data_IF_899685510512
#
_entry.id   IF_899685510512
#
_cell.length_a   1.000
_cell.length_b   1.000
_cell.length_c   1.000
_cell.angle_alpha   90.00
_cell.angle_beta   90.00
_cell.angle_gamma   90.00
#
_symmetry.space_group_name_H-M   'P 1'
#
loop_
_entity.id
_entity.type
_entity.pdbx_description
1 polymer ?
#
# COMPACT_ATOMS: atom_id res chain seq x y z
N UNK A 1 -9.28 -11.93 1.38
CA UNK A 1 -8.42 -12.36 1.18
C UNK A 1 -8.15 -12.62 -0.18
N UNK A 2 -6.93 -12.04 -0.70
CA UNK A 2 -6.51 -11.89 -1.91
C UNK A 2 -6.86 -12.52 -2.76
N UNK A 3 -7.34 -12.71 -3.96
CA UNK A 3 -7.42 -13.71 -5.42
C UNK A 3 -6.11 -13.83 -5.76
N UNK A 4 -5.68 -15.09 -5.84
CA UNK A 4 -4.71 -15.52 -6.89
C UNK A 4 -4.61 -14.77 -8.40
N UNK A 5 -3.05 -14.70 -9.19
CA UNK A 5 -3.58 -13.93 -10.12
C UNK A 5 -4.09 -14.98 -11.14
N UNK A 6 -4.92 -14.33 -11.78
CA UNK A 6 -5.37 -15.71 -12.99
C UNK A 6 -4.81 -14.91 -14.13
N UNK A 7 -4.15 -15.35 -15.08
CA UNK A 7 -3.30 -15.13 -16.25
C UNK A 7 -4.01 -15.46 -17.62
N UNK A 8 -4.31 -14.53 -18.31
CA UNK A 8 -4.77 -14.69 -19.89
C UNK A 8 -3.89 -13.89 -20.83
N UNK A 9 -3.22 -15.14 -21.48
CA UNK A 9 -2.41 -15.01 -22.93
C UNK A 9 -3.44 -14.66 -23.92
N UNK A 10 -2.95 -13.68 -24.59
CA UNK A 10 -4.07 -12.78 -25.68
C UNK A 10 -2.81 -12.66 -26.82
N UNK A 11 -3.44 -12.20 -27.98
CA UNK A 11 -2.69 -11.33 -28.81
C UNK A 11 -2.83 -10.34 -28.52
N UNK A 12 -2.03 -9.05 -28.74
CA UNK A 12 -2.10 -7.55 -28.95
C UNK A 12 -3.90 -7.06 -29.20
N UNK A 13 -4.19 -7.17 -30.31
CA UNK A 13 -5.56 -6.94 -30.82
C UNK A 13 -6.57 -7.34 -29.40
N UNK A 14 -6.13 -8.25 -28.29
CA UNK A 14 -6.97 -8.40 -27.39
C UNK A 14 -7.19 -7.79 -26.20
N UNK A 15 -6.23 -7.10 -26.05
CA UNK A 15 -6.07 -6.44 -25.05
C UNK A 15 -7.14 -5.51 -24.83
N UNK A 16 -7.49 -5.39 -23.48
CA UNK A 16 -9.00 -4.86 -22.91
C UNK A 16 -8.82 -2.98 -23.43
N UNK A 17 -9.15 -2.33 -23.68
CA UNK A 17 -9.33 -1.09 -24.22
C UNK A 17 -8.63 -0.26 -23.17
N UNK A 18 -9.14 -0.24 -21.46
CA UNK A 18 -8.90 0.43 -20.77
C UNK A 18 -7.37 0.01 -20.00
N UNK A 19 -7.00 -1.23 -20.57
CA UNK A 19 -5.27 -1.91 -20.23
C UNK A 19 -4.64 -1.27 -21.34
N UNK A 20 -5.35 -0.86 -22.86
CA UNK A 20 -4.38 -0.12 -24.18
C UNK A 20 -4.06 0.95 -23.92
N UNK A 21 -5.21 1.70 -22.94
CA UNK A 21 -5.09 2.94 -22.87
C UNK A 21 -3.43 3.73 -21.62
N UNK A 22 -3.53 2.62 -20.86
CA UNK A 22 -2.95 2.79 -19.96
C UNK A 22 -1.08 2.42 -20.33
N UNK A 23 -1.64 1.30 -21.08
CA UNK A 23 -0.01 0.83 -21.61
C UNK A 23 0.62 2.26 -22.31
N UNK A 24 -0.31 2.62 -23.22
CA UNK A 24 0.22 3.76 -24.09
C UNK A 24 0.77 5.04 -23.08
N UNK A 25 -0.28 5.51 -22.13
CA UNK A 25 -0.07 6.41 -21.37
C UNK A 25 0.86 6.72 -20.34
N UNK A 26 0.90 5.28 -19.76
CA UNK A 26 1.59 5.44 -18.74
C UNK A 26 3.22 4.68 -18.77
N UNK A 27 2.91 3.85 -19.45
CA UNK A 27 3.98 3.14 -20.17
C UNK A 27 4.61 3.13 -21.44
N UNK A 28 4.02 4.02 -21.92
CA UNK A 28 4.76 4.79 -23.44
C UNK A 28 4.93 3.48 -24.26
N UNK A 29 4.09 2.54 -24.35
CA UNK A 29 4.70 1.67 -24.85
C UNK A 29 3.15 1.50 -26.32
N UNK A 30 3.78 0.58 -27.58
CA UNK A 30 2.54 0.61 -28.51
C UNK A 30 1.75 -0.86 -27.90
N UNK A 31 0.67 -1.16 -28.64
CA UNK A 31 -0.21 -1.66 -28.73
C UNK A 31 0.47 -3.51 -29.11
N UNK A 32 1.12 -3.29 -30.36
CA UNK A 32 1.71 -4.70 -31.00
C UNK A 32 2.98 -4.65 -30.40
N UNK A 33 3.79 -4.36 -29.60
CA UNK A 33 4.85 -4.35 -28.53
C UNK A 33 4.63 -4.84 -27.31
N UNK A 34 3.08 -4.89 -26.58
CA UNK A 34 2.49 -5.51 -25.63
C UNK A 34 3.11 -6.55 -25.15
N UNK A 35 3.87 -7.00 -24.24
CA UNK A 35 4.23 -8.19 -23.74
C UNK A 35 3.38 -8.87 -22.08
N UNK A 36 3.39 -7.86 -21.23
CA UNK A 36 2.05 -7.71 -20.00
C UNK A 36 1.32 -6.59 -19.78
N UNK A 37 0.04 -7.20 -19.32
CA UNK A 37 -0.42 -5.97 -18.61
C UNK A 37 -0.95 -6.58 -17.06
N UNK A 38 -1.36 -5.77 -16.19
CA UNK A 38 -1.82 -6.40 -14.98
C UNK A 38 -3.13 -5.54 -14.72
N UNK A 39 -4.62 -6.04 -14.32
CA UNK A 39 -5.51 -5.70 -14.28
C UNK A 39 -6.06 -5.52 -12.56
N UNK A 40 -5.60 -4.44 -11.89
CA UNK A 40 -5.10 -4.26 -10.34
C UNK A 40 -6.69 -4.30 -9.81
N UNK A 41 -8.07 -4.25 -10.81
CA UNK A 41 -9.04 -4.44 -9.81
C UNK A 41 -9.46 -6.10 -9.87
N UNK A 42 -9.06 -6.78 -11.16
CA UNK A 42 -9.76 -8.07 -11.30
C UNK A 42 -8.46 -9.26 -11.21
N UNK A 43 -7.25 -8.62 -10.71
CA UNK A 43 -6.42 -9.49 -10.61
C UNK A 43 -6.04 -10.18 -12.35
N UNK A 44 -5.93 -9.77 -12.79
CA UNK A 44 -6.03 -10.60 -13.87
C UNK A 44 -4.14 -10.47 -14.64
N UNK A 45 -3.36 -10.91 -14.97
CA UNK A 45 -2.11 -10.80 -15.72
C UNK A 45 -2.52 -11.00 -16.91
N UNK A 46 -2.42 -9.75 -18.20
CA UNK A 46 -3.21 -10.62 -19.44
C UNK A 46 -1.46 -10.54 -20.02
N UNK A 47 -0.79 -11.66 -20.50
CA UNK A 47 0.24 -11.80 -21.58
C UNK A 47 0.18 -11.64 -22.77
N UNK A 48 1.10 -11.22 -23.66
CA UNK A 48 1.33 -11.62 -25.30
C UNK A 48 1.62 -12.87 -25.39
N UNK A 49 0.56 -13.44 -26.22
CA UNK A 49 1.35 -15.04 -26.71
C UNK A 49 2.67 -15.48 -27.15
N UNK A 50 3.13 -14.51 -27.52
CA UNK A 50 4.57 -14.43 -27.94
C UNK A 50 5.63 -14.48 -26.59
N UNK A 51 5.31 -14.60 -25.58
CA UNK A 51 5.92 -14.80 -24.27
C UNK A 51 6.06 -16.27 -24.23
N UNK A 52 7.19 -16.87 -23.82
CA UNK A 52 7.48 -18.20 -23.75
C UNK A 52 7.18 -18.59 -21.94
N UNK A 53 5.84 -19.53 -21.84
CA UNK A 53 5.60 -20.42 -20.82
C UNK A 53 6.57 -20.03 -19.24
N UNK A 54 7.67 -20.46 -19.50
CA UNK A 54 8.80 -20.29 -18.62
C UNK A 54 8.53 -18.80 -18.29
N UNK A 55 8.83 -17.87 -19.04
CA UNK A 55 8.73 -16.28 -18.41
C UNK A 55 7.85 -16.05 -18.14
N UNK A 56 6.42 -16.28 -18.11
CA UNK A 56 5.32 -16.03 -17.93
C UNK A 56 5.03 -16.19 -16.47
N UNK A 57 5.62 -17.81 -16.16
CA UNK A 57 6.06 -18.18 -14.86
C UNK A 57 6.66 -17.42 -13.76
N UNK A 58 7.54 -16.95 -14.19
CA UNK A 58 8.41 -15.34 -13.89
C UNK A 58 7.69 -14.53 -13.55
N UNK A 59 6.92 -14.39 -14.31
CA UNK A 59 6.29 -12.37 -13.76
C UNK A 59 4.97 -12.84 -13.06
N UNK A 60 4.52 -14.32 -12.90
CA UNK A 60 3.46 -14.47 -12.38
C UNK A 60 4.06 -14.40 -10.42
N UNK A 61 4.92 -14.85 -10.44
CA UNK A 61 6.09 -15.04 -9.40
C UNK A 61 6.56 -13.91 -8.56
N UNK A 62 7.10 -12.77 -9.55
CA UNK A 62 6.83 -11.31 -9.83
C UNK A 62 5.79 -10.96 -8.68
N UNK A 63 4.91 -10.66 -9.20
CA UNK A 63 3.81 -10.22 -9.32
C UNK A 63 3.04 -11.03 -7.63
N UNK A 64 3.20 -12.06 -7.56
CA UNK A 64 2.69 -12.36 -6.37
C UNK A 64 3.53 -12.71 -5.32
N UNK A 65 5.16 -12.48 -5.51
CA UNK A 65 5.96 -12.36 -4.03
C UNK A 65 5.51 -11.94 -2.86
N UNK A 66 5.47 -12.49 -2.05
CA UNK A 66 4.90 -12.20 -0.43
C UNK A 66 5.60 -11.47 0.21
N UNK A 67 6.92 -10.56 -0.02
CA UNK A 67 7.12 -9.82 0.64
C UNK A 67 7.59 -8.96 -0.13
N UNK A 68 8.15 -7.54 0.16
CA UNK A 68 8.22 -6.33 -0.19
C UNK A 68 9.24 -5.93 -0.89
N UNK A 69 10.58 -6.60 -0.88
CA UNK A 69 11.71 -6.07 -1.38
C UNK A 69 12.21 -7.19 -2.24
N UNK A 70 11.39 -6.86 -3.41
CA UNK A 70 11.85 -8.06 -4.41
C UNK A 70 13.12 -7.43 -5.32
N UNK A 71 13.21 -6.28 -5.01
CA UNK A 71 14.43 -6.03 -5.57
C UNK A 71 15.76 -6.15 -4.61
N UNK A 72 16.01 -6.47 -3.61
CA UNK A 72 17.33 -6.93 -3.13
C UNK A 72 17.70 -7.67 -3.69
N UNK A 73 18.99 -7.75 -3.64
CA UNK A 73 19.95 -8.71 -4.40
C UNK A 73 19.90 -10.12 -3.05
N UNK A 74 19.32 -10.18 -2.02
CA UNK A 74 19.04 -11.19 -0.79
C UNK A 74 17.33 -12.06 -1.35
N UNK A 75 16.77 -11.54 -2.27
CA UNK A 75 15.64 -12.31 -2.78
C UNK A 75 15.83 -13.25 -2.82
N UNK A 76 14.60 -14.28 -2.89
CA UNK A 76 14.81 -15.50 -3.69
C UNK A 76 14.59 -15.46 -5.19
N UNK A 77 13.35 -14.47 -5.67
CA UNK A 77 13.47 -14.61 -7.16
C UNK A 77 14.06 -12.82 -7.44
N UNK A 78 15.25 -12.36 -7.30
CA UNK A 78 16.30 -11.54 -7.26
C UNK A 78 16.66 -11.88 -8.80
N UNK A 79 17.73 -12.83 -9.29
CA UNK A 79 17.08 -13.49 -10.19
C UNK A 79 16.27 -13.29 -11.67
N UNK A 80 15.67 -13.62 -11.37
CA UNK A 80 14.18 -13.52 -12.02
C UNK A 80 13.31 -11.97 -12.05
N UNK A 81 13.46 -11.62 -11.42
CA UNK A 81 13.86 -9.75 -11.51
C UNK A 81 14.53 -9.19 -12.26
N UNK A 82 15.54 -9.99 -12.27
CA UNK A 82 17.49 -8.85 -12.82
C UNK A 82 16.50 -9.64 -14.42
N UNK A 83 16.45 -10.60 -14.59
CA UNK A 83 16.18 -11.27 -15.68
C UNK A 83 15.00 -11.04 -16.96
N UNK A 84 13.84 -10.53 -15.91
CA UNK A 84 12.89 -9.83 -16.80
C UNK A 84 12.99 -8.29 -17.31
N UNK A 85 13.98 -7.56 -16.43
CA UNK A 85 14.52 -6.58 -16.51
C UNK A 85 15.20 -6.97 -18.26
N UNK A 86 16.05 -7.30 -18.12
CA UNK A 86 17.07 -7.52 -19.23
C UNK A 86 16.73 -8.30 -20.46
N UNK A 87 15.60 -9.47 -20.58
CA UNK A 87 15.06 -9.70 -21.23
C UNK A 87 13.63 -8.96 -21.84
N UNK A 88 13.67 -8.38 -20.99
CA UNK A 88 11.88 -7.28 -21.38
C UNK A 88 11.87 -5.93 -21.26
N UNK A 89 12.36 -5.54 -20.75
CA UNK A 89 13.01 -3.99 -20.37
C UNK A 89 12.24 -3.64 -19.12
N UNK A 90 12.91 -1.83 -18.88
CA UNK A 90 12.32 -1.54 -17.71
C UNK A 90 10.17 -1.57 -17.84
N UNK A 91 9.73 -0.92 -18.79
CA UNK A 91 8.24 -1.11 -18.94
C UNK A 91 7.70 -2.41 -18.49
N UNK A 92 8.10 -3.48 -18.75
CA UNK A 92 7.53 -4.89 -18.32
C UNK A 92 8.20 -5.04 -16.87
N UNK A 93 9.26 -4.51 -16.41
CA UNK A 93 9.91 -4.63 -15.19
C UNK A 93 8.49 -4.01 -14.44
N UNK A 94 8.72 -2.93 -14.51
CA UNK A 94 7.78 -1.89 -13.74
C UNK A 94 6.33 -2.07 -13.67
N UNK A 95 5.31 -2.99 -15.03
CA UNK A 95 4.17 -3.41 -14.71
C UNK A 95 4.17 -4.24 -13.83
N UNK A 96 4.96 -5.48 -13.85
CA UNK A 96 5.14 -6.48 -12.28
C UNK A 96 5.44 -5.95 -11.33
N UNK A 97 6.57 -5.19 -11.07
CA UNK A 97 6.67 -4.24 -10.01
C UNK A 97 5.95 -3.77 -9.32
N UNK A 98 5.47 -2.88 -9.96
CA UNK A 98 3.70 -1.56 -9.56
C UNK A 98 2.80 -3.07 -9.27
N UNK A 99 2.34 -3.84 -10.08
CA UNK A 99 1.24 -5.42 -9.74
C UNK A 99 1.89 -5.96 -8.54
N UNK A 100 2.69 -6.05 -7.99
CA UNK A 100 3.16 -6.99 -6.61
C UNK A 100 3.06 -5.63 -5.69
N UNK A 101 3.54 -3.90 -5.96
CA UNK A 101 2.94 -3.50 -4.61
C UNK A 101 1.98 -2.86 -4.73
N UNK A 102 1.22 -2.81 -5.10
CA UNK A 102 -0.33 -2.57 -5.04
C UNK A 102 -0.95 -3.74 -4.50
N UNK A 103 -0.63 -5.21 -5.44
CA UNK A 103 -1.02 -6.54 -4.13
C UNK A 103 -0.45 -7.09 -2.67
N UNK A 104 0.83 -5.98 -2.01
CA UNK A 104 1.36 -5.99 -1.50
C UNK A 104 0.25 -5.21 -0.29
N UNK A 105 -0.09 -3.66 -0.95
CA UNK A 105 -0.94 -2.59 -0.06
C UNK A 105 -1.87 -3.78 0.15
N UNK A 106 -2.81 -4.10 -0.39
CA UNK A 106 -4.18 -4.53 0.08
C UNK A 106 -4.10 -5.67 0.33
N UNK A 107 -2.91 -6.55 0.81
CA UNK A 107 -2.66 -7.68 1.86
C UNK A 107 -2.30 -6.39 2.96
N UNK A 108 -1.74 -5.79 3.24
CA UNK A 108 -1.40 -5.39 4.30
C UNK A 108 -3.16 -4.43 5.32
N UNK A 109 -3.44 -4.06 3.87
CA UNK A 109 -5.24 -3.47 3.97
C UNK A 109 -5.80 -4.29 4.83
N UNK A 110 -5.57 -5.81 4.39
CA UNK A 110 -7.20 -6.66 4.81
C UNK A 110 -6.14 -7.11 5.78
N UNK A 111 -4.80 -7.35 6.86
CA UNK A 111 -4.67 -7.44 8.02
C UNK A 111 -4.70 -6.28 8.84
N UNK A 112 -4.76 -4.93 8.43
CA UNK A 112 -4.89 -3.83 9.20
C UNK A 112 -6.53 -3.82 9.60
N UNK A 113 -7.11 -4.11 8.76
CA UNK A 113 -8.89 -4.02 8.80
C UNK A 113 -9.10 -5.50 9.83
N UNK A 114 -8.32 -6.29 9.77
CA UNK A 114 -9.11 -7.46 10.51
C UNK A 114 -8.57 -6.91 11.71
N UNK A 115 -7.24 -6.55 12.24
CA UNK A 115 -6.81 -5.77 13.66
C UNK A 115 -7.99 -4.63 14.01
N UNK A 116 -8.10 -4.16 13.30
CA UNK A 116 -8.99 -2.57 13.37
C UNK A 116 -10.64 -3.29 13.75
N UNK A 117 -11.33 -4.35 13.27
CA UNK A 117 -12.50 -4.86 13.81
C UNK A 117 -12.17 -5.15 15.15
N UNK A 118 -11.26 -6.16 15.99
CA UNK A 118 -10.77 -6.25 16.87
C UNK A 118 -10.82 -5.50 18.24
N UNK A 119 -9.81 -4.44 17.86
CA UNK A 119 -9.74 -3.22 18.49
C UNK A 119 -10.70 -2.80 19.16
N UNK A 120 -11.39 -2.00 17.48
CA UNK A 120 -12.69 -0.87 17.86
C UNK A 120 -13.52 -1.21 18.94
N UNK A 121 -14.14 -2.64 19.03
CA UNK A 121 -14.90 -2.43 20.18
C UNK A 121 -14.23 -2.25 21.51
N UNK A 122 -12.89 -2.62 21.83
CA UNK A 122 -12.52 -2.19 23.20
C UNK A 122 -12.86 -0.45 23.19
N UNK A 123 -11.73 0.41 21.80
CA UNK A 123 -11.64 1.92 21.89
C UNK A 123 -13.57 2.54 22.34
N UNK A 124 -14.50 1.61 21.71
CA UNK A 124 -16.25 2.16 21.64
C UNK A 124 -16.38 1.84 23.42
N UNK A 125 -15.80 0.95 23.66
CA UNK A 125 -16.22 0.92 25.25
C UNK A 125 -15.73 2.20 26.26
N UNK A 126 -14.36 2.26 25.81
CA UNK A 126 -13.66 3.33 26.88
C UNK A 126 -14.50 5.52 26.40
N UNK A 127 -14.51 5.66 24.99
CA UNK A 127 -15.94 5.97 24.69
C UNK A 127 -16.87 6.53 25.44
N UNK A 128 -17.84 5.33 25.24
CA UNK A 128 -18.89 5.39 25.60
C UNK A 128 -18.90 6.30 27.69
N UNK A 129 -17.93 5.03 27.80
CA UNK A 129 -17.71 5.54 29.03
C UNK A 129 -17.43 7.11 29.43
N UNK A 130 -16.53 7.74 28.71
CA UNK A 130 -16.46 9.31 28.66
C UNK A 130 -18.04 10.19 27.96
N UNK A 131 -18.47 9.55 27.41
CA UNK A 131 -19.71 10.18 26.97
C UNK A 131 -21.02 10.05 28.08
N UNK A 132 -21.06 8.75 28.87
CA UNK A 132 -21.87 8.46 29.70
C UNK A 132 -21.41 9.27 31.03
N UNK A 133 -20.15 10.32 31.14
CA UNK A 133 -19.61 10.91 32.41
C UNK A 133 -19.18 9.84 33.49
N UNK A 134 -18.76 8.64 33.07
CA UNK A 134 -18.43 7.35 33.84
C UNK A 134 -16.94 7.08 34.43
N UNK A 135 -16.14 7.92 33.68
CA UNK A 135 -14.87 8.88 33.45
C UNK A 135 -14.40 9.69 33.01
N UNK A 136 -13.62 10.82 33.53
CA UNK A 136 -13.11 12.10 33.54
C UNK A 136 -12.48 12.07 31.48
N UNK A 137 -12.93 12.67 30.93
CA UNK A 137 -12.13 12.94 29.54
C UNK A 137 -10.90 12.98 29.50
N UNK A 138 -10.27 11.93 28.94
CA UNK A 138 -8.64 12.37 28.77
C UNK A 138 -8.14 13.42 27.83
N UNK A 139 -8.55 14.26 27.30
CA UNK A 139 -8.40 14.51 26.23
C UNK A 139 -9.10 16.43 26.35
N UNK A 140 -8.05 17.27 26.21
CA UNK A 140 -8.31 18.51 26.10
C UNK A 140 -8.01 19.03 25.15
N UNK A 141 -9.39 19.32 24.36
CA UNK A 141 -9.87 19.22 22.86
C UNK A 141 -9.11 20.35 22.19
N UNK A 142 -8.35 21.45 23.11
CA UNK A 142 -8.05 22.44 22.53
C UNK A 142 -6.52 22.48 22.44
N UNK A 143 -6.42 21.71 23.35
CA UNK A 143 -4.53 21.08 23.30
C UNK A 143 -4.61 20.20 21.95
N UNK A 144 -5.16 19.41 21.72
CA UNK A 144 -5.17 18.12 21.19
C UNK A 144 -5.48 18.90 19.36
N UNK A 145 -6.17 19.61 18.92
CA UNK A 145 -6.53 20.81 18.18
C UNK A 145 -5.23 21.45 17.47
N UNK A 146 -3.91 22.42 18.54
CA UNK A 146 -2.89 22.75 18.47
C UNK A 146 -2.51 22.06 18.11
N UNK A 147 -2.04 20.81 18.62
CA UNK A 147 -0.85 19.86 18.50
C UNK A 147 -1.21 19.36 17.06
N UNK A 148 -2.61 18.85 17.36
CA UNK A 148 -2.67 18.85 15.10
C UNK A 148 -2.08 19.60 14.11
N UNK A 149 -2.85 21.16 14.43
CA UNK A 149 -2.74 21.74 13.30
C UNK A 149 -0.47 22.29 13.49
N UNK A 150 -0.07 22.39 14.56
CA UNK A 150 1.46 22.56 14.87
C UNK A 150 2.28 21.14 13.82
N UNK A 151 1.60 19.99 14.02
CA UNK A 151 2.31 18.52 13.42
C UNK A 151 2.00 18.97 12.33
N UNK A 152 1.30 19.42 11.75
CA UNK A 152 0.81 19.64 10.51
C UNK A 152 1.91 20.58 9.57
N UNK A 153 1.68 21.75 10.29
CA UNK A 153 2.80 23.08 9.87
C UNK A 153 4.43 21.97 9.64
N UNK A 154 4.75 21.80 10.84
CA UNK A 154 6.23 21.10 11.20
C UNK A 154 6.70 20.37 10.18
N UNK A 155 5.96 19.70 9.59
CA UNK A 155 6.28 18.50 8.44
C UNK A 155 5.30 18.91 6.86
N UNK A 156 5.06 20.02 6.69
CA UNK A 156 4.80 20.78 5.69
C UNK A 156 5.45 20.76 4.02
N UNK A 157 6.76 20.83 4.62
CA UNK A 157 7.74 20.67 2.98
C UNK A 157 7.87 19.25 3.12
N UNK A 158 7.87 18.44 4.39
CA UNK A 158 8.69 16.63 4.39
C UNK A 158 7.46 16.19 2.65
N UNK A 159 8.18 15.40 2.09
CA UNK A 159 7.82 13.98 1.61
C UNK A 159 7.38 13.19 2.49
N UNK A 160 5.78 13.33 2.12
CA UNK A 160 4.82 12.74 3.04
C UNK A 160 3.57 11.64 2.10
N UNK A 161 3.94 11.63 0.26
CA UNK A 161 2.77 11.36 -0.20
C UNK A 161 2.80 9.15 -0.02
N UNK A 162 3.69 9.23 0.48
CA UNK A 162 3.32 7.77 0.93
C UNK A 162 2.84 7.46 2.44
N UNK A 163 2.54 8.29 2.58
CA UNK A 163 1.77 8.25 4.33
C UNK A 163 0.34 8.68 4.33
N UNK A 164 -0.28 7.09 4.94
CA UNK A 164 -1.48 6.90 4.51
C UNK A 164 -2.40 7.75 5.64
N UNK A 165 -1.45 8.44 6.79
CA UNK A 165 -2.17 8.93 7.73
C UNK A 165 -0.89 10.07 7.85
N UNK A 166 -2.24 12.05 7.87
CA UNK A 166 -1.56 12.88 8.03
C UNK A 166 -0.38 12.88 9.08
N UNK A 167 -0.02 13.97 9.57
CA UNK A 167 0.95 14.22 10.13
C UNK A 167 0.70 14.94 11.52
N UNK A 168 -0.48 15.46 11.24
CA UNK A 168 -0.96 16.10 12.51
C UNK A 168 -1.24 15.03 13.61
N UNK A 169 -2.20 13.73 12.85
CA UNK A 169 -2.77 12.84 13.80
C UNK A 169 -1.93 11.65 13.88
N UNK A 170 -0.39 11.94 13.65
CA UNK A 170 0.39 11.01 14.44
C UNK A 170 0.91 11.66 15.26
N UNK A 171 1.09 13.11 15.59
CA UNK A 171 1.48 14.19 16.17
C UNK A 171 0.94 13.78 17.68
N UNK A 172 -0.61 13.76 17.31
CA UNK A 172 -1.90 13.60 18.53
C UNK A 172 -1.81 12.39 19.34
N UNK A 173 -1.52 10.88 18.12
CA UNK A 173 -1.33 9.98 18.45
C UNK A 173 -0.28 9.76 19.47
N UNK A 174 0.96 10.51 19.05
CA UNK A 174 2.13 10.36 20.23
C UNK A 174 1.86 11.03 21.64
N UNK A 175 1.52 11.94 21.51
CA UNK A 175 0.59 12.83 22.24
C UNK A 175 -0.04 12.10 23.71
N UNK A 176 -0.99 11.14 23.41
CA UNK A 176 -1.74 9.87 23.78
C UNK A 176 -0.30 9.23 24.42
N UNK A 177 -0.14 8.78 23.52
CA UNK A 177 1.52 7.61 23.99
C UNK A 177 2.19 8.15 25.00
N UNK A 178 2.40 9.30 24.95
CA UNK A 178 3.45 9.81 25.68
C UNK A 178 2.66 10.34 27.13
N UNK A 179 1.80 10.61 27.12
CA UNK A 179 0.62 10.75 28.47
C UNK A 179 0.84 9.68 29.17
N UNK A 180 0.32 8.52 28.39
CA UNK A 180 0.01 7.28 28.76
C UNK A 180 1.27 6.57 29.40
N UNK A 181 2.25 6.85 29.11
CA UNK A 181 3.52 6.08 28.98
C UNK A 181 4.14 7.02 30.36
N UNK A 182 3.58 7.73 30.85
CA UNK A 182 3.67 9.21 31.80
C UNK A 182 5.31 9.88 31.33
N UNK A 183 5.66 10.25 30.29
CA UNK A 183 6.63 10.81 30.14
C UNK A 183 5.92 12.24 29.86
N UNK A 184 5.01 12.57 29.62
CA UNK A 184 4.32 13.85 29.61
C UNK A 184 3.31 13.85 30.94
N UNK A 185 3.43 14.31 32.05
CA UNK A 185 2.38 14.14 33.36
C UNK A 185 1.99 15.79 32.61
N UNK A 186 0.68 15.88 33.09
CA UNK A 186 0.05 17.04 33.23
C UNK A 186 0.36 17.39 34.92
N UNK A 187 0.98 19.06 34.17
CA UNK A 187 1.51 19.89 35.75
C UNK A 187 0.37 19.69 36.38
N UNK A 188 0.28 19.32 37.64
CA UNK A 188 -0.66 19.44 38.36
C UNK A 188 -0.88 21.20 38.74
N UNK A 189 -1.87 21.67 38.92
CA UNK A 189 -1.94 22.88 38.01
C UNK A 189 -1.22 23.65 39.57
N UNK A 190 -0.69 25.09 38.91
CA UNK A 190 -0.54 25.67 39.88
C UNK A 190 -1.49 26.86 39.87
#
# INVERSE_FOLDING_TARGET
MLKDIEVKIIAPAQLPPVLYWLLNHKYHTEQWDFVVMFDAKWQILYVNRTVPENDVKKFVDIASWQTWYIGDMDCPIADDVEYVYEAYGWNVWHILTEAHKDRMKKREAEKAQEKAKKILPVIKAEMNAIVDDEIPDPMDDYLVSCINDAGREADRDRDMHECLVNTGMKYVFYLGYLMGSGKIKEEAEA
#
